data_IF_103577244938
#
_entry.id   IF_103577244938
#
_cell.length_a   1.000
_cell.length_b   1.000
_cell.length_c   1.000
_cell.angle_alpha   90.00
_cell.angle_beta   90.00
_cell.angle_gamma   90.00
#
_symmetry.space_group_name_H-M   'P 1'
#
loop_
_entity.id
_entity.type
_entity.pdbx_description
1 polymer ?
#
# COMPACT_ATOMS: atom_id res chain seq x y z
N UNK A 1 1.48 -8.81 -13.11
CA UNK A 1 0.12 -7.92 -13.23
C UNK A 1 -0.16 -6.86 -12.69
N UNK A 2 -0.36 -5.39 -12.89
CA UNK A 2 -0.63 -4.53 -12.14
C UNK A 2 -1.34 -4.50 -11.41
N UNK A 3 -1.56 -3.76 -10.09
CA UNK A 3 -1.95 -3.84 -9.47
C UNK A 3 -2.28 -2.75 -8.17
N UNK A 4 -3.33 -1.57 -8.02
CA UNK A 4 -2.58 -1.10 -6.68
C UNK A 4 -2.97 -1.13 -5.47
N UNK A 5 -2.30 -0.10 -4.72
CA UNK A 5 -2.26 -1.30 -3.04
C UNK A 5 -3.54 -1.21 -2.03
N UNK A 6 -4.64 -0.37 -3.16
CA UNK A 6 -5.92 -0.46 -2.52
C UNK A 6 -6.28 -1.94 -2.31
N UNK A 7 -5.97 -2.17 -4.26
CA UNK A 7 -6.38 -3.68 -5.09
C UNK A 7 -5.91 -4.75 -4.02
N UNK A 8 -4.95 -4.39 -3.94
CA UNK A 8 -3.59 -6.04 -3.39
C UNK A 8 -4.01 -5.86 -2.05
N UNK A 9 -4.28 -4.53 -1.44
CA UNK A 9 -4.74 -4.94 0.25
C UNK A 9 -6.24 -5.90 -0.15
N UNK A 10 -7.30 -5.34 -0.86
CA UNK A 10 -8.45 -5.86 -0.80
C UNK A 10 -8.16 -7.56 -0.60
N UNK A 11 -7.22 -7.49 -1.83
CA UNK A 11 -7.73 -9.24 -2.16
C UNK A 11 -6.68 -10.28 -1.40
N UNK A 12 -6.55 -9.61 -0.50
CA UNK A 12 -6.07 -10.71 1.09
C UNK A 12 -7.04 -10.05 2.19
N UNK A 13 -8.08 -9.78 1.95
CA UNK A 13 -9.31 -9.21 3.02
C UNK A 13 -8.89 -8.66 4.16
N UNK A 14 -8.38 -7.70 3.89
CA UNK A 14 -7.83 -7.10 4.98
C UNK A 14 -8.14 -5.34 4.88
N UNK A 15 -8.79 -5.14 5.90
CA UNK A 15 -9.59 -3.56 5.75
C UNK A 15 -8.20 -2.82 6.45
N UNK A 16 -8.31 -1.23 6.03
CA UNK A 16 -6.79 -0.33 6.29
C UNK A 16 -6.77 -0.88 7.38
N UNK A 17 -7.55 -0.80 8.45
CA UNK A 17 -6.86 -0.87 10.02
C UNK A 17 -6.12 -2.20 9.90
N UNK A 18 -6.41 -2.84 9.86
CA UNK A 18 -5.70 -4.40 9.89
C UNK A 18 -4.10 -4.24 9.25
N UNK A 19 -4.30 -4.33 8.20
CA UNK A 19 -3.12 -3.34 7.07
C UNK A 19 -1.73 -2.62 7.66
N UNK A 20 -2.47 -1.00 8.31
CA UNK A 20 -1.97 -0.87 8.38
C UNK A 20 -1.08 -1.17 9.87
N UNK A 21 -1.78 -1.78 10.96
CA UNK A 21 -1.29 -2.83 12.17
C UNK A 21 0.03 -3.78 11.41
N UNK A 22 -0.25 -4.47 10.35
CA UNK A 22 0.93 -5.57 9.93
C UNK A 22 1.73 -5.10 9.12
N UNK A 23 1.79 -3.61 8.63
CA UNK A 23 2.46 -2.60 8.18
C UNK A 23 3.45 -2.15 9.03
N UNK A 24 2.72 -1.69 10.67
CA UNK A 24 3.31 -0.67 11.49
C UNK A 24 2.94 0.58 11.14
N UNK A 25 2.42 0.68 10.43
CA UNK A 25 1.83 2.57 10.19
C UNK A 25 0.95 2.62 10.89
N UNK A 26 0.58 3.71 10.73
CA UNK A 26 -1.10 4.40 11.04
C UNK A 26 -1.84 4.39 10.04
N UNK A 27 -3.17 4.66 10.19
CA UNK A 27 -4.44 4.01 9.20
C UNK A 27 -3.99 5.54 7.92
N UNK A 28 -3.54 6.59 9.14
CA UNK A 28 -3.45 7.64 8.28
C UNK A 28 -2.61 7.40 7.46
N UNK A 29 -1.63 7.41 7.64
CA UNK A 29 -0.15 7.01 6.76
C UNK A 29 -1.10 5.99 5.24
N UNK A 30 -1.47 5.00 5.73
CA UNK A 30 -1.84 4.03 4.74
C UNK A 30 -3.01 4.66 3.90
N UNK A 31 -3.68 5.44 4.48
CA UNK A 31 -4.99 6.02 3.27
C UNK A 31 -4.14 7.11 2.66
N UNK A 32 -2.97 7.72 3.11
CA UNK A 32 -2.48 8.96 2.09
C UNK A 32 -1.15 7.93 1.27
N UNK A 33 -0.69 6.70 1.51
CA UNK A 33 -0.23 6.10 0.16
C UNK A 33 -0.89 5.41 -0.55
N UNK A 34 -2.24 4.88 0.29
CA UNK A 34 -3.35 4.45 -1.14
C UNK A 34 -4.15 5.73 -1.98
N UNK A 35 -4.01 6.80 -1.67
CA UNK A 35 -4.81 8.17 -2.43
C UNK A 35 -3.55 8.78 -3.32
N UNK A 36 -2.18 8.38 -3.05
CA UNK A 36 -0.97 8.60 -3.86
C UNK A 36 -0.25 9.78 -3.07
N UNK A 37 -1.03 10.58 -1.91
CA UNK A 37 -0.43 12.07 -1.76
C UNK A 37 0.99 11.75 -1.16
N UNK A 38 1.84 10.37 -0.32
CA UNK A 38 2.79 9.96 -0.33
C UNK A 38 3.34 8.83 -0.66
N UNK A 39 4.60 8.67 -0.10
CA UNK A 39 4.97 7.50 -1.33
C UNK A 39 5.77 7.22 0.07
N UNK A 40 5.14 5.08 0.38
CA UNK A 40 6.31 4.59 1.42
C UNK A 40 7.99 4.67 1.03
N UNK A 41 8.71 4.68 1.99
CA UNK A 41 9.76 4.04 2.00
C UNK A 41 10.19 2.73 1.61
N UNK A 42 11.80 2.18 1.34
CA UNK A 42 11.88 0.68 1.16
C UNK A 42 11.35 -0.22 2.25
N UNK A 43 11.84 0.05 3.74
CA UNK A 43 11.17 -0.94 4.43
C UNK A 43 9.68 -1.10 4.32
N UNK A 44 9.25 -0.54 3.93
CA UNK A 44 7.44 -0.28 4.20
C UNK A 44 7.01 -1.08 2.91
N UNK A 45 7.98 -0.99 1.43
CA UNK A 45 7.37 -1.37 0.32
C UNK A 45 7.31 -2.91 0.74
N UNK A 46 8.84 -3.33 1.56
CA UNK A 46 9.59 -4.65 1.44
C UNK A 46 8.09 -5.48 2.39
N UNK A 47 7.96 -4.93 3.34
CA UNK A 47 6.66 -5.40 4.44
C UNK A 47 5.08 -5.10 3.51
N UNK A 48 4.52 -4.67 2.26
CA UNK A 48 3.78 -4.17 1.57
C UNK A 48 4.17 -6.14 1.14
N UNK A 49 4.83 -5.98 0.35
CA UNK A 49 5.09 -7.27 -0.60
C UNK A 49 5.36 -8.49 -0.37
N UNK A 50 5.43 -8.76 1.42
CA UNK A 50 5.22 -9.86 2.19
C UNK A 50 3.45 -10.28 2.51
N UNK A 51 3.51 -8.55 2.79
CA UNK A 51 2.08 -8.73 3.67
C UNK A 51 0.59 -9.02 2.81
N UNK A 52 0.51 -8.50 1.57
CA UNK A 52 -0.02 -8.36 0.30
C UNK A 52 0.31 -9.64 -0.77
N UNK A 53 1.53 -10.05 -0.25
CA UNK A 53 1.97 -11.43 -1.20
C UNK A 53 1.89 -10.67 -3.25
N UNK A 54 2.69 -9.64 -3.24
CA UNK A 54 2.64 -8.93 -4.60
C UNK A 54 4.34 -9.05 -4.36
N UNK A 55 4.27 -8.39 -5.94
CA UNK A 55 5.68 -7.94 -5.95
C UNK A 55 5.87 -6.73 -6.74
N UNK A 56 7.07 -6.14 -5.81
CA UNK A 56 7.12 -4.28 -6.57
C UNK A 56 7.07 -3.71 -7.69
N UNK A 57 7.34 -4.71 -8.57
CA UNK A 57 7.22 -4.37 -10.00
C UNK A 57 5.90 -4.57 -10.32
N UNK A 58 4.87 -5.00 -9.95
CA UNK A 58 3.23 -5.28 -9.84
C UNK A 58 2.83 -4.05 -9.56
N UNK A 59 3.34 -3.53 -8.07
CA UNK A 59 2.45 -2.26 -7.91
C UNK A 59 2.32 -1.16 -8.78
N UNK A 60 0.99 -0.90 -8.45
CA UNK A 60 0.75 1.03 -9.01
C UNK A 60 0.63 1.74 -8.07
N UNK A 61 1.64 2.40 -7.87
CA UNK A 61 1.58 4.05 -6.52
C UNK A 61 0.63 4.92 -7.68
N UNK A 62 -0.49 5.32 -7.01
CA UNK A 62 -1.16 6.41 -7.57
C UNK A 62 -0.27 7.90 -8.02
N UNK A 63 0.05 8.19 -8.93
CA UNK A 63 0.67 9.66 -8.76
C UNK A 63 -0.41 10.65 -7.95
N UNK A 64 0.49 11.80 -7.47
CA UNK A 64 -0.08 12.61 -6.66
C UNK A 64 -0.46 13.59 -7.79
N UNK A 65 -1.47 13.86 -7.61
CA UNK A 65 -2.02 14.66 -9.13
C UNK A 65 -2.27 15.76 -8.12
N UNK A 66 -1.06 17.33 -8.31
CA UNK A 66 -1.35 18.14 -8.09
C UNK A 66 -1.70 19.36 -9.14
N UNK A 67 -2.18 18.74 -10.10
CA UNK A 67 -2.39 19.35 -11.40
C UNK A 67 -3.65 20.14 -11.30
#
# INVERSE_FOLDING_TARGET
MAITLKAARVNQNLNQKEAAKLLGISVKTLQNYEAGTSFPDVPIIEKMERTYHVKYADLIFLPHNNA
#
